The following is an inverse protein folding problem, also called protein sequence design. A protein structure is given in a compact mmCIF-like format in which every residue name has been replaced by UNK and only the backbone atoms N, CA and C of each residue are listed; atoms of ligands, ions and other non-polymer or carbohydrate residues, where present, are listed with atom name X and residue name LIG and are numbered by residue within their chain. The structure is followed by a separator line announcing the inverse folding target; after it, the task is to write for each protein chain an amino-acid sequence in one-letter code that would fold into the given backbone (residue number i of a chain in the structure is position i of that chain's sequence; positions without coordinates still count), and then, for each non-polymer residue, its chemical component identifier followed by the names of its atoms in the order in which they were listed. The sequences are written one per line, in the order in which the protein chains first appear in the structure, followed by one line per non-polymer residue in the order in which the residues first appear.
data_IF_674855454263
#
_entry.id   IF_674855454263
#
_cell.length_a   1.000
_cell.length_b   1.000
_cell.length_c   1.000
_cell.angle_alpha   90.00
_cell.angle_beta   90.00
_cell.angle_gamma   90.00
#
_symmetry.space_group_name_H-M   'P 1'
#
loop_
_entity.id
_entity.type
_entity.pdbx_description
1 polymer ?
#
# COMPACT_ATOMS: atom_id res chain seq x y z
N UNK A 1 -1.98 -78.77 31.44
CA UNK A 1 -1.95 -77.57 31.93
C UNK A 1 -1.00 -76.38 31.27
N UNK A 2 -0.69 -75.31 30.32
CA UNK A 2 -2.05 -74.09 30.14
C UNK A 2 -1.98 -74.03 28.93
N UNK A 3 -3.24 -74.15 28.44
CA UNK A 3 -4.08 -73.31 26.71
C UNK A 3 -3.05 -72.22 26.20
N UNK A 4 -3.42 -72.38 24.82
CA UNK A 4 -3.49 -71.71 23.82
C UNK A 4 -4.21 -70.01 24.08
N UNK A 5 -3.54 -69.06 23.38
CA UNK A 5 -5.19 -68.01 22.85
C UNK A 5 -3.59 -67.26 21.97
N UNK A 6 -4.01 -67.06 20.09
CA UNK A 6 -3.70 -66.26 19.29
C UNK A 6 -4.56 -65.09 19.77
N UNK A 7 -4.01 -63.54 19.94
CA UNK A 7 -4.39 -62.35 19.68
C UNK A 7 -3.75 -61.40 18.31
N UNK A 8 -4.09 -61.83 17.02
CA UNK A 8 -4.44 -60.72 16.09
C UNK A 8 -4.88 -59.26 16.54
N UNK A 9 -4.25 -58.12 17.02
CA UNK A 9 -4.91 -56.77 17.30
C UNK A 9 -4.28 -55.93 16.05
N UNK A 10 -5.47 -55.45 15.72
CA UNK A 10 -5.77 -54.45 14.59
C UNK A 10 -4.72 -53.41 14.85
N UNK A 11 -4.28 -52.97 13.47
CA UNK A 11 -4.21 -51.57 13.24
C UNK A 11 -4.92 -50.25 13.57
N UNK A 12 -4.36 -49.71 14.15
CA UNK A 12 -4.36 -48.03 14.22
C UNK A 12 -3.57 -47.01 13.33
N UNK A 13 -3.72 -46.94 12.54
CA UNK A 13 -3.33 -45.96 11.20
C UNK A 13 -3.60 -44.81 11.99
N UNK A 14 -2.40 -43.95 12.28
CA UNK A 14 -2.76 -42.56 13.20
C UNK A 14 -2.56 -41.20 12.36
N UNK A 15 -3.88 -41.59 11.28
CA UNK A 15 -4.33 -40.02 10.40
C UNK A 15 -4.48 -39.17 11.51
N UNK A 16 -3.38 -38.62 11.51
CA UNK A 16 -3.88 -36.96 11.94
C UNK A 16 -4.44 -36.35 11.14
N UNK A 17 -5.80 -35.86 11.48
CA UNK A 17 -7.02 -35.25 10.50
C UNK A 17 -6.26 -33.74 11.43
N UNK A 18 -5.44 -33.10 10.30
CA UNK A 18 -4.94 -31.75 10.06
C UNK A 18 -5.80 -31.10 9.20
N UNK A 19 -6.41 -30.89 9.41
CA UNK A 19 -7.93 -30.40 8.56
C UNK A 19 -8.94 -29.02 8.74
N UNK A 20 -8.07 -28.30 10.00
CA UNK A 20 -9.35 -27.19 9.97
C UNK A 20 -8.33 -25.54 10.35
N UNK A 21 -7.69 -25.08 9.31
CA UNK A 21 -6.35 -23.84 9.90
C UNK A 21 -6.83 -22.93 8.57
N UNK A 22 -7.83 -23.29 7.45
CA UNK A 22 -8.03 -22.46 6.63
C UNK A 22 -9.01 -21.26 6.72
N UNK A 23 -10.03 -21.36 7.66
CA UNK A 23 -10.91 -20.32 7.59
C UNK A 23 -10.17 -18.91 8.82
N UNK A 24 -9.25 -19.58 9.84
CA UNK A 24 -8.43 -18.65 10.72
C UNK A 24 -7.72 -18.07 10.24
N UNK A 25 -6.92 -18.43 8.77
CA UNK A 25 -6.23 -17.61 8.17
C UNK A 25 -6.45 -16.54 6.80
N UNK A 26 -8.23 -17.30 6.59
CA UNK A 26 -8.86 -16.15 5.96
C UNK A 26 -9.12 -14.80 6.83
N UNK A 27 -9.38 -14.93 7.91
CA UNK A 27 -9.45 -13.44 8.54
C UNK A 27 -8.07 -12.83 8.95
N UNK A 28 -7.27 -13.57 9.29
CA UNK A 28 -5.79 -12.62 9.91
C UNK A 28 -5.11 -12.32 8.43
N UNK A 29 -5.48 -12.53 7.20
CA UNK A 29 -4.62 -12.05 6.19
C UNK A 29 -5.53 -10.46 6.10
N UNK A 30 -7.32 -10.74 6.24
CA UNK A 30 -7.82 -9.22 6.25
C UNK A 30 -7.15 -8.14 7.20
N UNK A 31 -7.07 -8.81 8.51
CA UNK A 31 -6.37 -7.94 9.40
C UNK A 31 -5.61 -7.41 9.17
N UNK A 32 -4.62 -8.09 8.49
CA UNK A 32 -3.38 -7.51 8.24
C UNK A 32 -3.23 -6.54 7.31
N UNK A 33 -4.14 -6.78 6.38
CA UNK A 33 -4.43 -5.67 5.29
C UNK A 33 -5.01 -3.92 6.06
N UNK A 34 -6.35 -4.25 6.76
CA UNK A 34 -6.58 -3.43 7.36
C UNK A 34 -5.77 -2.51 7.98
N UNK A 35 -5.05 -3.20 9.31
CA UNK A 35 -4.11 -2.87 10.05
C UNK A 35 -2.70 -2.04 9.58
N UNK A 36 -2.43 -2.40 8.27
CA UNK A 36 -1.82 -1.87 7.28
C UNK A 36 -2.37 -0.47 6.92
N UNK A 37 -3.40 -0.16 6.32
CA UNK A 37 -4.18 0.88 6.20
C UNK A 37 -4.50 1.54 7.01
N UNK A 38 -4.89 1.70 8.17
CA UNK A 38 -4.79 2.16 9.64
C UNK A 38 -3.14 3.17 9.89
N UNK A 39 -2.15 2.18 9.57
CA UNK A 39 -0.74 2.54 10.12
C UNK A 39 -0.66 3.53 9.31
N UNK A 40 -0.64 3.56 7.76
CA UNK A 40 -0.49 4.68 6.79
C UNK A 40 -1.71 5.76 6.94
N UNK A 41 -2.70 5.94 7.90
CA UNK A 41 -3.69 7.20 8.13
C UNK A 41 -3.01 7.82 9.29
N UNK A 42 -2.18 7.07 9.92
CA UNK A 42 -1.67 7.46 11.07
C UNK A 42 -0.44 8.07 11.21
N UNK A 43 0.07 7.99 9.73
CA UNK A 43 1.55 8.17 9.25
C UNK A 43 2.74 7.51 10.47
N UNK A 44 2.41 6.65 10.68
CA UNK A 44 3.01 5.68 11.95
C UNK A 44 4.26 4.88 11.24
N UNK A 45 5.23 4.90 10.85
CA UNK A 45 6.10 4.21 10.17
C UNK A 45 6.59 2.79 10.78
N UNK A 46 6.70 2.81 12.45
CA UNK A 46 7.38 2.18 13.06
C UNK A 46 6.15 1.16 13.61
N UNK A 47 4.81 1.07 13.95
CA UNK A 47 3.94 0.03 13.58
C UNK A 47 3.82 -0.19 11.94
N UNK A 48 3.78 0.47 11.38
CA UNK A 48 3.35 -0.03 9.96
C UNK A 48 4.78 -0.58 9.18
N UNK A 49 5.85 -0.54 9.97
CA UNK A 49 6.85 -1.32 9.26
C UNK A 49 6.59 -3.02 9.90
N UNK A 50 5.94 -3.01 11.13
CA UNK A 50 5.26 -4.73 11.22
C UNK A 50 4.56 -5.48 10.35
N UNK A 51 3.71 -4.41 9.22
CA UNK A 51 3.15 -5.38 7.75
C UNK A 51 3.44 -5.72 7.16
N UNK A 52 4.99 -5.48 6.32
CA UNK A 52 5.94 -5.54 5.85
C UNK A 52 7.21 -6.44 5.68
N UNK A 53 7.05 -7.16 4.83
CA UNK A 53 8.15 -7.97 4.72
C UNK A 53 9.35 -7.27 4.68
N UNK A 54 10.94 -8.05 4.32
CA UNK A 54 12.06 -7.38 4.48
C UNK A 54 12.56 -6.40 2.68
N UNK A 55 11.46 -6.32 2.23
CA UNK A 55 11.09 -5.95 0.95
C UNK A 55 9.67 -5.56 0.60
N UNK A 56 9.06 -4.93 -0.38
CA UNK A 56 8.07 -4.82 -0.61
C UNK A 56 7.81 -4.55 -1.91
N UNK A 57 6.95 -4.89 -3.32
CA UNK A 57 7.11 -4.77 -4.51
C UNK A 57 5.87 -3.87 -4.48
N UNK A 58 5.94 -2.98 -5.43
CA UNK A 58 4.83 -2.12 -5.55
C UNK A 58 4.54 -2.13 -7.34
N UNK A 59 3.23 -2.67 -7.64
CA UNK A 59 3.41 -2.42 -9.11
C UNK A 59 2.15 -1.69 -9.18
N UNK A 60 2.45 -0.95 -10.06
CA UNK A 60 1.01 0.72 -10.64
C UNK A 60 1.78 0.54 -12.30
N UNK A 61 0.36 0.18 -13.06
CA UNK A 61 0.66 -0.26 -14.53
C UNK A 61 1.90 -1.03 -14.71
N UNK A 62 2.80 -0.34 -15.86
CA UNK A 62 3.46 -0.69 -16.12
C UNK A 62 5.04 -0.32 -15.32
N UNK A 63 4.87 0.50 -14.62
CA UNK A 63 5.94 0.73 -13.52
C UNK A 63 6.17 -0.14 -12.03
N UNK A 64 7.21 -0.90 -12.23
CA UNK A 64 7.76 -2.01 -10.77
C UNK A 64 8.46 -1.39 -10.32
N UNK A 65 8.24 -1.34 -8.52
CA UNK A 65 8.98 -0.61 -8.05
C UNK A 65 9.39 -1.73 -7.05
N UNK A 66 10.88 -1.80 -6.41
CA UNK A 66 11.24 -2.82 -5.37
C UNK A 66 11.80 -1.94 -3.94
N UNK A 67 10.99 -2.65 -3.52
CA UNK A 67 11.68 -1.36 -2.19
C UNK A 67 12.72 -2.25 -1.26
N UNK A 68 13.10 -2.11 -0.36
CA UNK A 68 13.87 -2.27 0.55
C UNK A 68 13.16 -1.94 2.07
N UNK A 69 13.05 -2.53 3.25
CA UNK A 69 12.36 -2.00 4.28
C UNK A 69 13.07 -0.37 4.09
N UNK A 70 14.05 0.20 3.98
CA UNK A 70 15.16 1.78 3.88
C UNK A 70 14.68 2.56 3.31
N UNK A 71 13.81 1.35 1.97
CA UNK A 71 14.32 2.30 0.61
C UNK A 71 12.52 2.53 0.82
N UNK A 72 11.74 2.09 1.30
CA UNK A 72 10.12 1.95 1.40
C UNK A 72 9.56 3.02 2.68
N UNK A 73 10.78 3.16 4.03
CA UNK A 73 10.45 4.06 4.78
C UNK A 73 11.06 5.44 3.78
N UNK A 74 11.87 5.89 3.27
CA UNK A 74 11.92 7.09 2.32
C UNK A 74 11.07 7.20 1.69
N UNK A 75 10.42 6.40 0.75
CA UNK A 75 9.20 6.73 0.35
C UNK A 75 8.17 7.03 1.18
N UNK A 76 7.89 6.50 2.22
CA UNK A 76 6.77 6.65 3.08
C UNK A 76 6.82 8.06 3.96
N UNK A 77 8.29 8.78 4.20
CA UNK A 77 8.33 10.05 4.78
C UNK A 77 8.03 11.15 3.68
N UNK A 78 8.31 10.60 2.59
CA UNK A 78 7.68 11.40 1.68
C UNK A 78 6.37 11.63 0.95
N UNK A 79 5.89 10.23 0.85
CA UNK A 79 3.96 10.75 1.35
C UNK A 79 3.42 11.12 2.63
N UNK A 80 3.82 10.85 3.77
CA UNK A 80 3.24 11.15 4.98
C UNK A 80 3.23 13.02 4.74
N UNK A 81 4.16 13.36 3.66
CA UNK A 81 4.16 15.17 4.14
C UNK A 81 2.67 16.09 3.47
N UNK A 82 2.66 14.64 2.29
CA UNK A 82 0.79 15.28 1.81
C UNK A 82 -0.58 14.98 2.92
N UNK A 83 -0.43 14.34 4.08
CA UNK A 83 -0.95 14.00 4.89
C UNK A 83 -2.23 13.01 4.25
N UNK A 84 -1.79 12.05 3.47
CA UNK A 84 -2.77 10.77 2.84
C UNK A 84 -3.90 10.53 4.11
N UNK A 85 -4.97 10.25 3.87
CA UNK A 85 -5.52 9.53 4.00
C UNK A 85 -6.34 8.41 3.08
N UNK A 86 -6.74 7.25 3.48
CA UNK A 86 -7.41 6.29 2.86
C UNK A 86 -8.48 5.87 3.74
N UNK A 87 -9.17 4.90 2.15
CA UNK A 87 -10.66 4.74 2.95
C UNK A 87 -10.96 3.29 2.18
N UNK A 88 -10.90 1.88 2.84
CA UNK A 88 -10.91 0.47 2.90
C UNK A 88 -12.64 0.61 1.85
N UNK A 89 -12.87 0.79 0.86
CA UNK A 89 -14.45 0.66 0.48
C UNK A 89 -14.68 -0.70 0.26
N UNK A 90 -13.76 -1.64 -0.19
CA UNK A 90 -14.35 -2.80 -0.38
C UNK A 90 -12.87 -4.03 0.05
N UNK A 91 -12.95 -5.21 0.41
CA UNK A 91 -12.50 -5.95 1.38
C UNK A 91 -13.02 -7.42 0.65
N UNK A 92 -12.02 -8.42 0.10
CA UNK A 92 -11.90 -9.29 0.64
C UNK A 92 -10.73 -10.50 -0.14
N UNK A 93 -10.71 -11.66 0.27
CA UNK A 93 -9.71 -12.88 0.13
C UNK A 93 -9.87 -13.57 -0.75
N UNK A 94 -9.27 -13.60 -1.26
CA UNK A 94 -9.05 -14.82 -2.47
C UNK A 94 -7.68 -15.22 -3.52
N UNK A 95 -7.83 -17.24 -2.99
CA UNK A 95 -6.51 -17.27 -3.48
C UNK A 95 -5.03 -16.87 -2.88
N UNK A 96 -5.45 -16.65 -1.53
CA UNK A 96 -4.24 -16.88 -0.25
C UNK A 96 -4.00 -15.18 -0.80
N UNK A 97 -4.77 -14.10 -1.71
CA UNK A 97 -4.49 -12.24 -1.77
C UNK A 97 -5.72 -11.71 -1.14
N UNK A 98 -5.62 -10.66 -1.19
CA UNK A 98 -6.47 -9.61 -0.69
C UNK A 98 -6.54 -8.92 -1.77
N UNK A 99 -7.83 -8.76 -2.19
CA UNK A 99 -8.37 -7.72 -3.14
C UNK A 99 -9.14 -6.89 -2.64
N UNK A 100 -8.63 -5.41 -2.49
CA UNK A 100 -9.12 -3.84 -1.46
C UNK A 100 -9.70 -3.25 -2.47
N UNK A 101 -10.91 -2.20 -3.01
CA UNK A 101 -10.98 -0.93 -3.02
C UNK A 101 -10.45 0.03 -2.10
N UNK A 102 -9.94 0.76 -2.60
CA UNK A 102 -9.76 1.47 -1.77
C UNK A 102 -9.64 3.20 -2.09
N UNK A 103 -10.12 4.50 -1.52
CA UNK A 103 -10.44 5.62 -1.93
C UNK A 103 -8.56 6.26 -0.78
N UNK A 104 -8.03 6.69 -1.76
CA UNK A 104 -6.85 7.60 -1.42
C UNK A 104 -6.97 9.22 -1.71
N UNK A 105 -6.93 10.23 -0.26
CA UNK A 105 -6.95 11.74 -0.76
C UNK A 105 -5.85 12.08 -0.06
N UNK A 106 -4.94 13.06 -0.85
CA UNK A 106 -3.84 13.89 -0.13
C UNK A 106 -3.98 15.20 -0.29
N UNK A 107 -2.74 16.50 0.13
CA UNK A 107 -2.42 17.35 -0.22
C UNK A 107 -2.29 17.68 -1.48
N UNK A 108 -1.39 16.78 -2.26
CA UNK A 108 -1.39 16.71 -3.63
C UNK A 108 -2.31 15.76 -4.31
N UNK A 109 -2.80 15.25 -4.20
CA UNK A 109 -4.57 14.97 -4.81
C UNK A 109 -5.49 15.44 -5.08
N UNK A 110 -5.49 16.34 -3.85
CA UNK A 110 -6.66 17.66 -3.97
C UNK A 110 -6.69 18.40 -4.68
N UNK A 111 -4.94 18.94 -4.91
CA UNK A 111 -4.31 20.11 -5.97
C UNK A 111 -4.86 19.47 -7.59
N UNK A 112 -4.02 18.43 -7.77
CA UNK A 112 -4.04 17.65 -9.39
C UNK A 112 -5.19 17.06 -9.68
N UNK A 113 -5.99 16.30 -8.93
CA UNK A 113 -7.19 15.34 -9.09
C UNK A 113 -8.14 16.16 -8.58
N UNK A 114 -8.25 17.20 -7.70
CA UNK A 114 -9.48 17.39 -6.96
C UNK A 114 -10.43 16.51 -6.30
N UNK A 115 -10.77 15.44 -6.80
CA UNK A 115 -10.92 14.26 -6.01
C UNK A 115 -10.25 13.17 -5.95
N UNK A 116 -10.71 12.35 -4.41
CA UNK A 116 -9.59 11.13 -3.98
C UNK A 116 -9.95 10.19 -5.40
N UNK A 117 -8.79 9.48 -5.53
CA UNK A 117 -7.83 8.95 -6.52
C UNK A 117 -8.81 7.01 -5.81
N UNK A 118 -9.46 6.27 -6.45
CA UNK A 118 -10.16 5.39 -6.20
C UNK A 118 -8.96 4.30 -6.80
N UNK A 119 -8.28 3.17 -6.08
CA UNK A 119 -8.06 2.43 -6.60
C UNK A 119 -8.35 1.23 -6.35
N UNK A 120 -8.25 -0.28 -7.40
CA UNK A 120 -8.45 -1.53 -6.83
C UNK A 120 -6.85 -2.13 -7.20
N UNK A 121 -7.01 -2.54 -5.97
CA UNK A 121 -5.65 -3.13 -5.85
C UNK A 121 -5.35 -4.56 -5.12
N UNK A 122 -4.81 -5.38 -5.64
CA UNK A 122 -4.04 -7.34 -5.18
C UNK A 122 -3.00 -7.14 -4.19
N UNK A 123 -3.21 -7.32 -3.37
CA UNK A 123 -2.09 -7.53 -2.21
C UNK A 123 -1.94 -9.07 -1.91
N UNK A 124 -0.47 -8.98 -1.73
CA UNK A 124 0.42 -10.68 -2.25
C UNK A 124 0.74 -10.82 -0.45
N UNK A 125 0.60 -11.59 0.71
CA UNK A 125 0.56 -11.93 1.28
C UNK A 125 1.88 -13.01 1.89
N UNK A 126 2.90 -13.12 2.03
CA UNK A 126 3.81 -14.20 2.78
C UNK A 126 4.59 -14.14 3.59
N UNK A 127 4.77 -15.17 4.38
CA UNK A 127 5.17 -15.07 5.80
C UNK A 127 4.35 -14.46 7.02
N UNK A 128 3.41 -14.10 6.81
CA UNK A 128 2.46 -12.91 7.31
C UNK A 128 2.71 -11.54 7.58
N UNK A 129 3.35 -11.46 6.32
CA UNK A 129 3.97 -9.95 6.00
C UNK A 129 3.15 -9.64 4.67
N UNK A 130 3.16 -7.87 4.28
CA UNK A 130 3.20 -7.78 2.83
C UNK A 130 3.91 -8.14 2.44
N UNK A 131 4.36 -8.63 0.78
CA UNK A 131 5.85 -8.35 0.08
C UNK A 131 5.35 -7.68 -1.54
N UNK A 132 3.92 -8.09 -1.84
CA UNK A 132 3.29 -6.95 -2.89
C UNK A 132 2.08 -7.04 -2.94
N UNK A 133 1.88 -5.35 -3.54
CA UNK A 133 0.81 -4.71 -4.05
C UNK A 133 1.19 -4.22 -5.39
N UNK A 134 -0.07 -4.06 -6.08
CA UNK A 134 -0.58 -4.12 -7.15
C UNK A 134 -2.05 -3.39 -7.53
N UNK A 135 -1.56 -2.33 -7.98
CA UNK A 135 -3.03 -1.74 -8.42
C UNK A 135 -3.31 -1.93 -9.60
N UNK A 136 -4.59 -2.48 -9.77
CA UNK A 136 -4.62 -3.13 -11.43
C UNK A 136 -5.81 -2.42 -12.10
N UNK A 137 -6.60 -1.17 -11.14
CA UNK A 137 -7.64 -0.17 -11.72
C UNK A 137 -6.93 0.65 -10.77
N UNK A 138 -7.78 1.85 -11.40
CA UNK A 138 -7.61 3.34 -10.93
C UNK A 138 -8.43 4.66 -11.39
N UNK A 139 -9.57 4.72 -10.76
CA UNK A 139 -10.31 5.95 -11.17
C UNK A 139 -9.52 7.30 -10.51
N UNK A 140 -8.97 8.33 -11.57
CA UNK A 140 -8.50 9.25 -11.50
C UNK A 140 -8.60 10.22 -12.79
N UNK A 141 -8.88 11.48 -12.83
CA UNK A 141 -8.69 12.19 -13.34
C UNK A 141 -7.58 13.12 -14.17
N UNK A 142 -6.88 11.56 -14.96
CA UNK A 142 -5.03 11.60 -15.37
C UNK A 142 -5.37 13.38 -16.21
N UNK A 143 -6.15 13.48 -17.12
CA UNK A 143 -6.23 14.74 -18.37
C UNK A 143 -6.13 15.77 -17.24
N UNK A 144 -6.85 16.46 -16.19
CA UNK A 144 -6.97 16.95 -14.96
C UNK A 144 -5.43 17.05 -14.49
N UNK A 145 -5.23 16.29 -13.90
CA UNK A 145 -3.88 15.87 -13.48
C UNK A 145 -2.73 16.53 -14.23
N UNK A 146 -2.68 15.48 -15.63
CA UNK A 146 -1.26 16.30 -16.52
C UNK A 146 -1.13 18.02 -16.84
N UNK A 147 -2.44 18.30 -16.96
CA UNK A 147 -2.69 20.07 -16.83
C UNK A 147 -2.36 20.47 -15.79
N UNK A 148 -2.76 20.68 -14.70
CA UNK A 148 -2.55 21.41 -13.06
C UNK A 148 -1.07 21.19 -12.94
N UNK A 149 -0.51 20.03 -13.86
CA UNK A 149 0.93 19.62 -12.85
C UNK A 149 1.98 20.58 -14.44
N UNK A 150 1.66 20.47 -15.50
CA UNK A 150 1.96 21.04 -16.56
C UNK A 150 1.92 22.42 -16.72
N UNK A 151 1.04 23.07 -15.97
CA UNK A 151 1.28 24.65 -16.12
C UNK A 151 1.88 25.02 -14.79
N UNK A 152 1.62 23.87 -13.71
CA UNK A 152 2.58 24.58 -12.36
C UNK A 152 4.34 24.61 -12.77
N UNK A 153 4.69 23.21 -13.06
CA UNK A 153 6.05 23.10 -12.76
C UNK A 153 6.82 24.14 -13.92
N UNK A 154 6.43 24.77 -15.19
CA UNK A 154 7.45 25.44 -15.82
C UNK A 154 6.95 26.81 -15.38
N UNK A 155 5.42 26.63 -14.90
CA UNK A 155 5.93 28.44 -13.80
C UNK A 155 6.46 28.77 -12.60
N UNK A 156 6.80 27.44 -11.82
CA UNK A 156 7.62 27.45 -10.49
C UNK A 156 9.05 27.74 -11.06
N UNK A 157 9.47 26.49 -11.65
CA UNK A 157 11.01 27.10 -12.74
C UNK A 157 10.88 28.23 -13.04
N UNK A 158 10.06 29.25 -13.43
CA UNK A 158 10.21 30.51 -13.66
C UNK A 158 10.58 31.72 -12.82
N UNK A 159 9.75 31.23 -12.18
CA UNK A 159 9.12 32.65 -10.77
C UNK A 159 9.76 31.81 -9.69
N UNK A 160 10.71 30.67 -9.27
CA UNK A 160 10.88 30.29 -8.42
C UNK A 160 12.21 28.95 -8.58
N UNK A 161 12.95 29.38 -9.05
CA UNK A 161 14.17 28.36 -9.67
C UNK A 161 14.59 27.62 -8.86
N UNK A 162 14.75 28.14 -7.27
CA UNK A 162 15.33 27.62 -6.21
C UNK A 162 14.44 26.32 -5.51
N UNK A 163 13.18 25.76 -5.97
CA UNK A 163 12.40 24.91 -5.84
C UNK A 163 12.30 23.62 -7.77
N UNK A 164 13.27 24.27 -8.66
CA UNK A 164 12.95 23.34 -9.85
C UNK A 164 13.52 21.72 -9.43
N UNK A 165 12.95 21.42 -9.98
CA UNK A 165 13.06 19.95 -9.70
C UNK A 165 12.28 19.23 -8.91
N UNK A 166 11.37 19.85 -7.97
CA UNK A 166 10.46 19.61 -6.98
C UNK A 166 9.69 18.45 -7.04
N UNK A 167 9.48 18.37 -8.83
CA UNK A 167 8.42 17.12 -9.16
C UNK A 167 8.76 15.85 -9.06
N UNK A 168 10.38 15.75 -9.36
CA UNK A 168 11.23 14.37 -9.54
C UNK A 168 11.49 14.02 -8.08
N UNK A 169 11.85 14.83 -6.77
CA UNK A 169 12.72 14.86 -5.72
C UNK A 169 11.47 13.69 -4.71
N UNK A 170 12.07 12.78 -4.45
CA UNK A 170 11.29 11.53 -4.13
C UNK A 170 11.77 11.57 -2.14
N UNK A 171 12.43 12.44 -1.60
CA UNK A 171 12.81 12.42 -0.40
C UNK A 171 11.83 13.70 0.65
N UNK A 172 11.82 13.42 1.79
CA UNK A 172 10.76 14.21 2.77
C UNK A 172 11.25 15.67 2.05
N UNK A 173 12.35 16.05 2.30
CA UNK A 173 12.27 17.91 1.54
C UNK A 173 11.69 17.70 0.49
N UNK A 174 11.75 16.98 -0.66
CA UNK A 174 11.16 17.47 -1.98
C UNK A 174 9.32 17.52 -1.90
N UNK A 175 9.19 16.29 -0.84
CA UNK A 175 7.26 16.71 -0.75
C UNK A 175 7.75 17.96 -0.11
N UNK A 176 8.02 18.34 0.95
CA UNK A 176 7.96 19.79 1.59
C UNK A 176 8.28 21.13 0.36
N UNK A 177 9.04 20.55 -0.75
CA UNK A 177 8.95 21.73 -1.02
C UNK A 177 8.06 21.89 -2.62
N UNK A 178 7.66 20.45 -2.54
CA UNK A 178 6.23 20.18 -3.40
C UNK A 178 5.04 20.45 -2.91
N UNK A 179 4.75 20.81 -1.77
CA UNK A 179 3.36 21.90 -1.46
C UNK A 179 3.93 23.00 -0.98
N UNK A 180 5.27 23.71 -0.97
CA UNK A 180 5.66 24.82 -1.23
C UNK A 180 5.25 25.19 -2.77
N UNK A 181 5.68 24.54 -3.55
CA UNK A 181 5.31 24.76 -5.17
C UNK A 181 4.06 24.87 -5.89
N UNK A 182 3.02 24.14 -4.77
CA UNK A 182 1.11 24.36 -4.80
C UNK A 182 1.05 25.86 -3.93
N UNK A 183 1.49 25.92 -3.14
CA UNK A 183 1.29 26.95 -2.24
C UNK A 183 1.21 28.40 -2.81
N UNK A 184 2.37 28.49 -3.72
CA UNK A 184 2.61 29.63 -4.46
C UNK A 184 2.06 29.76 -5.50
N UNK A 185 2.04 28.78 -6.21
CA UNK A 185 0.90 28.58 -7.56
C UNK A 185 -0.40 28.48 -7.53
N UNK A 186 -0.86 28.11 -6.31
CA UNK A 186 -2.18 29.04 -5.84
C UNK A 186 -2.69 30.69 -5.74
N UNK A 187 -1.35 30.96 -4.72
CA UNK A 187 -1.12 32.35 -4.64
C UNK A 187 -1.28 33.47 -6.05
N UNK A 188 -0.50 33.02 -7.11
CA UNK A 188 -0.15 33.10 -8.05
C UNK A 188 -1.72 33.31 -8.83
N UNK A 189 -2.55 32.74 -8.86
CA UNK A 189 -3.80 32.18 -9.54
C UNK A 189 -5.02 32.72 -8.90
N UNK A 190 -4.85 33.01 -7.95
CA UNK A 190 -5.91 34.04 -7.04
C UNK A 190 -5.72 35.41 -6.91
#
# INVERSE_FOLDING_TARGET
MIKVKTIVGSIILFIYIFSFSSCSRKNQNLQLVEGFYNQLNHSNYSELSEFIGDSIKMIEGDYTMNYSKNDYYKFFQWDSVFTPKYEILAIKETDNKVEIKVSKICSRIKFLNQKPIISKEVIEIKNQKIYKIRNVEMDSDFKLWNTKKNEMVPWIKKNHPQLDGFINDQTKTGAENYLKAIALYKEYKN
#
